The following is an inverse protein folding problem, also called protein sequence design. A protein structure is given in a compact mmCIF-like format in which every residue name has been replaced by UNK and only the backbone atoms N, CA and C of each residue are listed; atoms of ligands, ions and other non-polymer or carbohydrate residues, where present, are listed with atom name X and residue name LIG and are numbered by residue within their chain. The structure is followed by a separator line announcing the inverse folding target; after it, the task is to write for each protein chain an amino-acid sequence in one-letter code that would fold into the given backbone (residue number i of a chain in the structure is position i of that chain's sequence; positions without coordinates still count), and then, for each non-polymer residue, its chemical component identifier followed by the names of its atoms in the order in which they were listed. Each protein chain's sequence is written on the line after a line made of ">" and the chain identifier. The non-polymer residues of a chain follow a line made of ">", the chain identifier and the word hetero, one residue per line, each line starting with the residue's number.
data_IF_931132204631
#
_entry.id   IF_931132204631
#
_cell.length_a   1.000
_cell.length_b   1.000
_cell.length_c   1.000
_cell.angle_alpha   90.00
_cell.angle_beta   90.00
_cell.angle_gamma   90.00
#
_symmetry.space_group_name_H-M   'P 1'
#
loop_
_entity.id
_entity.type
_entity.pdbx_description
1 polymer ?
#
# COMPACT_ATOMS: atom_id res chain seq x y z
N UNK A 1 -6.31 -11.78 51.65
CA UNK A 1 -5.00 -12.65 51.11
C UNK A 1 -5.14 -12.31 49.91
N UNK A 2 -6.41 -12.20 48.95
CA UNK A 2 -5.86 -12.40 47.26
C UNK A 2 -5.71 -10.42 46.75
N UNK A 3 -6.05 -9.39 47.83
CA UNK A 3 -5.69 -7.90 47.24
C UNK A 3 -4.21 -7.78 47.22
N UNK A 4 -3.38 -8.69 47.92
CA UNK A 4 -1.78 -8.17 47.83
C UNK A 4 -1.48 -9.08 46.39
N UNK A 5 -2.06 -10.24 45.94
CA UNK A 5 -1.81 -10.79 44.87
C UNK A 5 -2.34 -10.12 43.35
N UNK A 6 -3.36 -9.55 43.22
CA UNK A 6 -4.00 -8.98 42.25
C UNK A 6 -2.75 -7.58 42.04
N UNK A 7 -2.01 -6.75 43.13
CA UNK A 7 -1.22 -5.70 43.21
C UNK A 7 0.28 -5.96 42.63
N UNK A 8 0.93 -7.24 42.74
CA UNK A 8 1.68 -8.21 42.84
C UNK A 8 2.07 -8.61 40.90
N UNK A 9 0.16 -8.83 40.42
CA UNK A 9 0.49 -9.18 39.06
C UNK A 9 0.09 -7.84 37.93
N UNK A 10 -0.54 -6.85 39.07
CA UNK A 10 -0.78 -5.49 38.12
C UNK A 10 0.60 -4.74 38.12
N UNK A 11 1.62 -4.95 38.93
CA UNK A 11 3.21 -4.39 38.82
C UNK A 11 3.68 -5.19 37.62
N UNK A 12 3.38 -6.59 38.13
CA UNK A 12 4.52 -7.82 37.07
C UNK A 12 4.09 -6.96 35.31
N UNK A 13 3.11 -6.65 34.99
CA UNK A 13 2.03 -6.63 34.01
C UNK A 13 2.83 -4.73 33.62
N UNK A 14 2.61 -3.73 34.74
CA UNK A 14 3.00 -2.68 34.14
C UNK A 14 4.61 -3.15 33.91
N UNK A 15 5.14 -3.91 34.50
CA UNK A 15 6.81 -3.57 34.25
C UNK A 15 7.36 -3.95 33.10
N UNK A 16 5.98 -5.31 32.48
CA UNK A 16 6.65 -5.82 30.72
C UNK A 16 6.11 -4.84 30.08
N UNK A 17 5.60 -3.93 30.09
CA UNK A 17 4.71 -3.09 29.34
C UNK A 17 6.00 -1.44 29.12
N UNK A 18 6.52 -1.41 30.19
CA UNK A 18 7.84 -0.77 30.12
C UNK A 18 8.61 -0.75 29.46
N UNK A 19 9.24 -2.12 29.62
CA UNK A 19 10.14 -3.41 29.20
C UNK A 19 10.25 -2.91 27.05
N UNK A 20 8.99 -3.46 26.78
CA UNK A 20 8.64 -3.53 25.51
C UNK A 20 8.76 -1.86 24.55
N UNK A 21 8.83 -0.85 25.29
CA UNK A 21 8.79 0.32 24.80
C UNK A 21 10.10 0.84 24.54
N UNK A 22 11.33 0.30 24.29
CA UNK A 22 12.95 0.44 24.43
C UNK A 22 13.27 0.44 22.93
N UNK A 23 12.94 1.63 22.35
CA UNK A 23 13.53 1.54 21.25
C UNK A 23 15.32 1.30 20.90
N UNK A 24 15.66 1.00 19.65
CA UNK A 24 17.35 1.10 19.48
C UNK A 24 17.79 2.60 19.34
N UNK A 25 19.30 2.99 19.40
CA UNK A 25 20.08 4.26 19.51
C UNK A 25 20.08 4.60 18.08
N UNK A 26 19.83 5.58 17.21
CA UNK A 26 20.46 5.97 15.82
C UNK A 26 21.83 5.96 15.94
N UNK A 27 22.59 5.81 15.19
CA UNK A 27 24.14 6.42 14.83
C UNK A 27 24.03 6.69 13.63
N UNK A 28 24.53 8.55 13.82
CA UNK A 28 25.34 8.80 12.72
C UNK A 28 26.18 8.62 12.01
N UNK A 29 26.38 9.31 11.05
CA UNK A 29 28.13 9.17 10.28
C UNK A 29 27.87 10.22 9.24
N UNK A 30 29.07 11.31 9.74
CA UNK A 30 29.18 12.32 8.49
C UNK A 30 30.48 12.24 7.42
N UNK A 31 29.91 12.62 6.46
CA UNK A 31 30.57 13.42 5.22
C UNK A 31 31.38 12.77 4.00
N UNK A 32 31.05 12.98 3.10
CA UNK A 32 32.22 12.43 1.73
C UNK A 32 30.90 13.74 0.78
N UNK A 33 31.82 14.72 0.21
CA UNK A 33 31.43 15.19 -1.25
C UNK A 33 31.53 14.30 -2.52
N UNK A 34 30.03 14.64 -3.89
CA UNK A 34 30.45 14.77 -4.93
C UNK A 34 28.79 14.84 -5.47
N UNK A 35 28.42 15.66 -6.32
CA UNK A 35 27.37 15.88 -6.73
C UNK A 35 27.79 15.97 -8.49
N UNK A 36 26.99 15.33 -9.61
CA UNK A 36 25.63 14.73 -9.53
C UNK A 36 25.30 14.03 -10.27
N UNK A 37 23.87 12.96 -9.91
CA UNK A 37 23.10 12.64 -10.93
C UNK A 37 21.88 12.27 -9.70
N UNK A 38 20.86 13.18 -9.75
CA UNK A 38 19.94 12.32 -9.55
C UNK A 38 19.02 11.12 -10.00
N UNK A 39 19.63 10.10 -9.41
CA UNK A 39 18.75 8.91 -8.87
C UNK A 39 18.11 9.00 -7.39
N UNK A 40 17.15 9.41 -7.63
CA UNK A 40 16.41 9.06 -5.88
C UNK A 40 16.95 7.93 -5.58
N UNK A 41 17.14 7.40 -4.72
CA UNK A 41 16.86 6.09 -4.42
C UNK A 41 15.71 5.70 -4.12
N UNK A 42 15.28 4.15 -5.19
CA UNK A 42 14.35 3.71 -5.33
C UNK A 42 13.58 3.34 -4.04
N UNK A 43 12.82 3.40 -3.10
CA UNK A 43 12.58 2.89 -2.05
C UNK A 43 11.88 1.91 -2.47
N UNK A 44 11.99 0.90 -1.61
CA UNK A 44 11.12 -0.49 -2.02
C UNK A 44 9.98 -0.35 -2.62
N UNK A 45 9.68 -0.73 -4.16
CA UNK A 45 8.24 -0.63 -4.06
C UNK A 45 7.49 -1.09 -3.59
N UNK A 46 6.56 0.06 -3.43
CA UNK A 46 5.59 -0.53 -2.82
C UNK A 46 4.23 -0.82 -3.53
N UNK A 47 3.37 -1.87 -2.82
CA UNK A 47 2.64 -2.36 -4.06
C UNK A 47 1.12 -1.27 -4.34
N UNK A 48 1.14 -0.07 -3.91
CA UNK A 48 0.32 0.92 -3.58
C UNK A 48 1.03 1.85 -5.03
N UNK A 49 2.07 1.86 -5.61
CA UNK A 49 3.22 2.59 -5.96
C UNK A 49 2.59 4.22 -6.43
N UNK A 50 2.26 4.66 -5.03
CA UNK A 50 1.64 5.89 -4.82
C UNK A 50 0.10 6.24 -5.51
N UNK A 51 -0.48 5.30 -5.33
CA UNK A 51 -2.10 5.37 -5.32
C UNK A 51 -2.96 5.32 -4.18
N UNK A 52 -2.36 5.02 -3.33
CA UNK A 52 -3.04 4.88 -1.97
C UNK A 52 -2.19 4.12 -0.61
N UNK A 53 -0.99 4.57 -0.12
CA UNK A 53 -0.32 3.48 0.66
C UNK A 53 -1.18 3.53 2.11
N UNK A 54 -1.75 3.59 2.01
CA UNK A 54 -3.17 3.21 3.41
C UNK A 54 -3.95 1.60 2.92
N UNK A 55 -3.97 1.90 1.78
CA UNK A 55 -5.03 0.80 0.80
C UNK A 55 -4.21 -0.36 0.65
N UNK A 56 -4.64 -1.63 1.05
CA UNK A 56 -4.56 -2.86 0.48
C UNK A 56 -4.66 -3.34 -0.39
N UNK A 57 -3.35 -3.24 -0.84
CA UNK A 57 -3.27 -3.98 -2.69
C UNK A 57 -3.06 -5.53 -2.56
N UNK A 58 -3.80 -6.04 -4.08
CA UNK A 58 -3.51 -7.64 -4.19
C UNK A 58 -2.06 -7.29 -4.85
N UNK A 59 -1.56 -8.34 -4.93
CA UNK A 59 -0.48 -8.33 -5.98
C UNK A 59 -0.52 -8.67 -7.43
N UNK A 60 -1.56 -9.96 -7.52
CA UNK A 60 -1.66 -10.52 -8.62
C UNK A 60 -3.43 -10.78 -9.04
N UNK A 61 -3.65 -10.65 -10.29
CA UNK A 61 -5.28 -10.89 -10.65
C UNK A 61 -5.81 -12.33 -10.16
N UNK A 62 -5.13 -13.19 -9.99
CA UNK A 62 -6.14 -14.06 -9.46
C UNK A 62 -6.38 -14.41 -7.66
N UNK A 63 -5.38 -13.76 -7.23
CA UNK A 63 -5.09 -13.51 -5.78
C UNK A 63 -6.91 -12.14 -6.24
N UNK A 64 -6.51 -11.66 -6.54
CA UNK A 64 -7.97 -10.28 -6.78
C UNK A 64 -9.22 -10.95 -6.67
N UNK A 65 -9.03 -11.59 -7.77
CA UNK A 65 -10.15 -12.70 -8.02
C UNK A 65 -11.08 -13.83 -7.01
N UNK A 66 -9.96 -14.51 -6.51
CA UNK A 66 -10.21 -15.40 -5.18
C UNK A 66 -10.57 -14.37 -4.06
N UNK A 67 -10.13 -13.16 -3.65
CA UNK A 67 -10.50 -12.26 -2.60
C UNK A 67 -11.57 -11.60 -3.20
N UNK A 68 -12.04 -11.54 -4.14
CA UNK A 68 -13.29 -10.99 -4.56
C UNK A 68 -14.55 -11.76 -4.40
N UNK A 69 -14.51 -13.20 -4.46
CA UNK A 69 -15.34 -14.73 -4.66
C UNK A 69 -15.25 -14.85 -3.69
N UNK A 70 -14.26 -14.74 -2.38
CA UNK A 70 -14.36 -14.89 -1.32
C UNK A 70 -15.51 -14.10 -0.05
N UNK A 71 -15.11 -12.52 -0.35
CA UNK A 71 -15.26 -11.40 0.26
C UNK A 71 -16.31 -10.85 -0.31
N UNK A 72 -17.34 -11.17 -1.26
CA UNK A 72 -18.28 -10.86 -2.30
C UNK A 72 -17.96 -9.62 -2.69
N UNK A 73 -17.19 -9.03 -2.65
CA UNK A 73 -16.57 -6.80 -2.95
C UNK A 73 -16.00 -7.30 -4.66
N UNK A 74 -16.67 -6.27 -5.26
CA UNK A 74 -15.94 -5.97 -6.11
C UNK A 74 -14.71 -5.62 -6.65
N UNK A 75 -13.67 -6.13 -7.49
CA UNK A 75 -12.34 -5.76 -8.01
C UNK A 75 -12.32 -4.44 -8.81
N UNK A 76 -11.29 -3.58 -7.95
CA UNK A 76 -11.24 -2.20 -9.09
C UNK A 76 -9.54 -2.86 -9.46
N UNK A 77 -9.33 -2.63 -10.94
CA UNK A 77 -8.19 -2.68 -11.27
C UNK A 77 -7.73 -1.36 -12.41
N UNK A 78 -6.57 -1.52 -12.05
CA UNK A 78 -6.06 0.04 -12.56
C UNK A 78 -4.73 0.01 -13.17
N UNK A 79 -4.93 0.15 -14.42
CA UNK A 79 -3.77 -0.17 -15.18
C UNK A 79 -2.84 0.51 -15.55
N UNK A 80 -1.79 1.58 -15.15
CA UNK A 80 -0.86 2.12 -15.89
C UNK A 80 0.05 2.40 -15.74
N UNK A 81 1.34 2.88 -16.43
CA UNK A 81 2.98 3.30 -16.72
C UNK A 81 3.01 3.88 -16.02
N UNK A 82 4.08 3.91 -15.20
CA UNK A 82 5.10 4.86 -14.22
C UNK A 82 5.68 6.14 -14.99
N UNK A 83 6.22 5.88 -16.51
CA UNK A 83 6.54 7.19 -17.30
C UNK A 83 5.75 7.46 -18.04
N UNK A 84 4.32 7.86 -18.02
CA UNK A 84 2.83 8.42 -18.94
C UNK A 84 2.58 9.52 -17.45
N UNK A 85 2.74 10.57 -18.39
CA UNK A 85 2.31 11.45 -17.14
C UNK A 85 0.49 12.15 -17.44
N UNK A 86 -0.08 11.41 -17.57
CA UNK A 86 -1.73 11.39 -17.60
C UNK A 86 -1.65 10.24 -16.48
N UNK A 87 -1.31 8.96 -16.22
CA UNK A 87 -1.01 7.95 -15.32
C UNK A 87 -0.61 8.51 -14.41
N UNK A 88 0.24 9.67 -14.14
CA UNK A 88 0.61 10.50 -13.12
C UNK A 88 -0.15 11.25 -12.24
N UNK A 89 -0.74 12.13 -13.23
CA UNK A 89 -1.91 13.03 -13.09
C UNK A 89 -2.94 12.39 -12.70
N UNK A 90 -3.21 11.12 -12.79
CA UNK A 90 -4.62 10.55 -12.22
C UNK A 90 -4.10 10.11 -11.02
N UNK A 91 -2.81 9.25 -11.02
CA UNK A 91 -2.55 8.46 -9.42
C UNK A 91 -2.34 10.09 -8.65
N UNK A 92 -2.16 11.01 -8.50
CA UNK A 92 -1.79 12.32 -7.71
C UNK A 92 -3.09 12.41 -6.95
N UNK A 93 -3.90 12.88 -8.14
CA UNK A 93 -5.34 13.06 -8.15
C UNK A 93 -6.00 12.10 -7.34
N UNK A 94 -6.14 10.77 -7.60
CA UNK A 94 -6.87 9.24 -6.78
C UNK A 94 -6.28 9.20 -5.46
N UNK A 95 -5.12 9.98 -5.35
CA UNK A 95 -3.91 9.55 -3.58
C UNK A 95 -4.65 10.91 -2.63
N UNK A 96 -4.68 12.12 -3.68
CA UNK A 96 -5.26 13.59 -2.94
C UNK A 96 -6.75 13.38 -2.59
N UNK A 97 -7.78 12.81 -2.71
CA UNK A 97 -9.12 12.79 -2.83
C UNK A 97 -9.70 11.78 -1.81
N UNK A 98 -9.64 12.08 -0.50
CA UNK A 98 -10.39 11.27 0.29
C UNK A 98 -11.33 10.79 0.42
N UNK A 99 -12.21 10.66 -0.28
CA UNK A 99 -13.96 10.47 -0.59
C UNK A 99 -13.62 9.13 -1.53
N UNK A 100 -12.66 9.00 -2.36
CA UNK A 100 -11.66 8.06 -3.69
C UNK A 100 -11.45 7.31 -2.80
N UNK A 101 -10.39 7.40 -1.97
CA UNK A 101 -9.47 6.31 -1.42
C UNK A 101 -10.73 5.89 -0.03
N UNK A 102 -11.81 6.45 0.58
CA UNK A 102 -12.70 6.16 1.23
C UNK A 102 -13.15 4.79 0.41
N UNK A 103 -14.30 5.10 -0.89
CA UNK A 103 -14.59 4.42 -1.45
C UNK A 103 -13.95 3.12 -2.13
N UNK A 104 -12.57 3.03 -2.42
CA UNK A 104 -11.57 2.33 -2.86
C UNK A 104 -11.52 1.21 -1.65
N UNK A 105 -12.33 1.14 -0.40
CA UNK A 105 -11.98 0.35 1.37
C UNK A 105 -12.58 -0.81 0.31
N UNK A 106 -13.63 -0.14 -0.16
CA UNK A 106 -14.93 -1.68 -0.68
C UNK A 106 -14.39 -2.51 -1.90
N UNK A 107 -13.44 -2.17 -2.60
CA UNK A 107 -13.03 -2.47 -3.83
C UNK A 107 -12.07 -3.48 -3.10
N UNK A 108 -12.09 -4.85 -4.11
CA UNK A 108 -10.23 -5.80 -3.91
C UNK A 108 -9.31 -4.42 -5.06
N UNK A 109 -8.43 -4.08 -4.26
CA UNK A 109 -7.73 -3.23 -5.31
C UNK A 109 -6.43 -3.44 -5.74
N UNK A 110 -6.34 -3.70 -7.44
CA UNK A 110 -5.76 -4.21 -8.32
C UNK A 110 -4.49 -2.94 -8.80
N UNK A 111 -3.13 -2.88 -9.25
CA UNK A 111 -2.60 -1.74 -10.15
C UNK A 111 -1.51 -3.04 -10.44
N UNK A 112 -1.47 -2.65 -11.72
CA UNK A 112 -0.98 -3.43 -12.93
C UNK A 112 -0.64 -2.23 -14.16
N UNK A 113 0.90 -2.45 -14.15
CA UNK A 113 1.97 -1.73 -15.28
C UNK A 113 2.15 -2.52 -16.37
N UNK A 114 2.06 -3.87 -16.29
CA UNK A 114 2.29 -4.66 -17.46
C UNK A 114 0.66 -5.02 -17.76
N UNK A 115 0.28 -5.12 -19.07
CA UNK A 115 -0.89 -5.80 -19.76
C UNK A 115 -1.00 -6.74 -19.18
N UNK A 116 -2.56 -7.75 -19.28
CA UNK A 116 -2.60 -8.87 -18.58
C UNK A 116 -2.63 -9.74 -20.20
N UNK A 117 -2.73 -10.91 -20.22
CA UNK A 117 -3.45 -11.75 -21.19
C UNK A 117 -4.52 -12.10 -21.83
N UNK A 118 -5.30 -11.34 -20.79
CA UNK A 118 -6.99 -11.34 -20.87
C UNK A 118 -7.30 -10.42 -21.52
N UNK A 119 -7.95 -10.72 -22.83
CA UNK A 119 -8.70 -9.71 -23.47
C UNK A 119 -10.38 -8.69 -23.10
N UNK A 120 -10.71 -9.59 -22.24
CA UNK A 120 -11.55 -8.44 -21.17
C UNK A 120 -11.28 -7.50 -20.75
N UNK A 121 -10.17 -7.90 -20.23
CA UNK A 121 -9.34 -6.29 -19.88
C UNK A 121 -9.09 -5.41 -20.31
N UNK A 122 -9.73 -5.33 -21.69
CA UNK A 122 -9.21 -3.89 -22.62
C UNK A 122 -10.20 -4.27 -23.80
N UNK A 123 -11.64 -4.14 -23.65
CA UNK A 123 -12.83 -4.03 -24.83
C UNK A 123 -12.19 -2.73 -25.53
N UNK A 124 -11.78 -1.90 -25.31
CA UNK A 124 -11.95 -0.82 -26.18
C UNK A 124 -10.15 -0.22 -26.28
N UNK A 125 -9.29 -1.41 -26.02
CA UNK A 125 -7.74 -0.85 -26.13
C UNK A 125 -6.86 -1.15 -24.91
N UNK A 126 -5.37 -0.74 -25.41
CA UNK A 126 -4.69 -0.62 -24.06
C UNK A 126 -4.38 0.59 -23.89
N UNK A 127 -5.21 1.86 -23.49
CA UNK A 127 -4.17 2.97 -23.42
C UNK A 127 -4.48 2.78 -22.12
N UNK A 128 -3.89 4.26 -21.72
CA UNK A 128 -3.21 4.10 -19.86
C UNK A 128 -2.93 5.86 -19.67
N UNK A 129 -3.88 6.21 -18.44
CA UNK A 129 -4.20 5.38 -17.59
C UNK A 129 -5.61 4.77 -17.54
N UNK A 130 -6.00 3.26 -17.55
CA UNK A 130 -7.49 2.64 -16.85
C UNK A 130 -8.06 2.35 -16.58
N UNK A 131 -9.24 2.16 -15.99
CA UNK A 131 -9.91 1.73 -14.74
C UNK A 131 -10.56 0.79 -15.15
N UNK A 132 -10.88 -0.40 -14.31
CA UNK A 132 -11.71 -1.22 -14.80
C UNK A 132 -12.60 -1.86 -13.55
N UNK A 133 -13.45 -2.41 -13.94
CA UNK A 133 -14.76 -3.25 -12.41
C UNK A 133 -14.77 -4.80 -13.05
N UNK A 134 -14.74 -5.51 -12.08
CA UNK A 134 -15.24 -7.05 -12.11
C UNK A 134 -15.91 -7.30 -11.10
#
# INVERSE_FOLDING_TARGET
>A
AMEKSYMSVFLLLVALSCALAKEPPKKETKEGNKAPKETKPKLPQTLSRGWGDHLIWTQTYEEALFRSKTSNKPVMIIHHLEDCPHSQALKKAFAENKDIQKMAEKFILLNLVYETTDKNLSPDGQYVPRILFI
#
